data_IF_259598071545
#
_entry.id   IF_259598071545
#
_cell.length_a   1.000
_cell.length_b   1.000
_cell.length_c   1.000
_cell.angle_alpha   90.00
_cell.angle_beta   90.00
_cell.angle_gamma   90.00
#
_symmetry.space_group_name_H-M   'P 1'
#
loop_
_entity.id
_entity.type
_entity.pdbx_description
1 polymer ?
#
# COMPACT_ATOMS: atom_id res chain seq x y z
N UNK A 1 2.22 -0.84 -3.63
CA UNK A 1 1.78 1.02 -3.64
C UNK A 1 0.96 1.36 -2.89
N UNK A 2 1.20 1.89 -1.99
CA UNK A 2 0.76 2.72 -0.53
C UNK A 2 0.31 3.94 -1.06
N UNK A 3 -1.38 4.26 -1.20
CA UNK A 3 -1.42 5.40 -1.91
C UNK A 3 -2.00 6.05 -0.04
N UNK A 4 -1.32 7.44 0.36
CA UNK A 4 -1.60 7.74 1.39
C UNK A 4 -1.63 9.53 1.60
N UNK A 5 -1.81 9.77 2.80
CA UNK A 5 -2.37 11.28 3.09
C UNK A 5 -1.58 11.81 4.53
N UNK A 6 -1.09 13.14 4.69
CA UNK A 6 0.05 13.64 5.10
C UNK A 6 -1.16 13.37 6.74
N UNK A 7 -2.49 14.14 6.01
CA UNK A 7 -3.39 14.51 7.31
C UNK A 7 -4.21 13.24 7.88
N UNK A 8 -3.95 12.29 7.11
CA UNK A 8 -4.35 10.26 7.04
C UNK A 8 -3.78 10.12 8.43
N UNK A 9 -4.83 10.13 9.47
CA UNK A 9 -4.77 9.45 10.87
C UNK A 9 -3.66 7.76 10.32
N UNK A 10 -5.41 7.15 9.77
CA UNK A 10 -4.49 5.83 9.41
C UNK A 10 -3.78 5.37 8.86
N UNK A 11 -2.93 6.52 8.08
CA UNK A 11 -2.04 5.82 7.15
C UNK A 11 -0.99 6.35 7.70
N UNK A 12 -0.76 6.93 8.86
CA UNK A 12 0.76 7.24 9.70
C UNK A 12 0.66 5.70 10.65
N UNK A 13 -0.75 5.09 10.81
CA UNK A 13 -0.29 3.53 11.61
C UNK A 13 0.35 2.58 10.67
N UNK A 14 -0.35 2.72 9.55
CA UNK A 14 0.16 1.58 8.80
C UNK A 14 1.71 1.93 8.10
N UNK A 15 1.85 2.80 7.90
CA UNK A 15 3.61 3.22 7.32
C UNK A 15 4.21 2.54 7.86
N UNK A 16 5.05 2.68 9.68
CA UNK A 16 5.95 1.65 10.32
C UNK A 16 5.62 0.07 10.38
N UNK A 17 4.56 -0.59 9.74
CA UNK A 17 3.72 -1.63 9.69
C UNK A 17 4.71 -1.89 8.03
N UNK A 18 4.13 -1.07 7.24
CA UNK A 18 4.86 -1.38 5.71
C UNK A 18 6.65 -1.26 5.70
N UNK A 19 7.19 0.03 6.64
CA UNK A 19 8.54 -0.09 6.39
C UNK A 19 9.17 -1.48 6.85
N UNK A 20 8.45 -2.28 8.16
CA UNK A 20 8.86 -3.20 8.69
C UNK A 20 8.81 -4.77 7.30
N UNK A 21 7.52 -4.34 6.56
CA UNK A 21 7.65 -5.41 6.19
C UNK A 21 8.38 -5.09 4.91
N UNK A 22 9.13 -4.28 4.48
CA UNK A 22 10.10 -3.61 3.00
C UNK A 22 11.39 -4.60 3.74
N UNK A 23 11.28 -4.21 4.88
CA UNK A 23 12.66 -4.06 4.81
C UNK A 23 12.96 -6.23 5.37
N UNK A 24 11.88 -6.51 6.09
CA UNK A 24 12.27 -8.32 6.49
C UNK A 24 11.64 -9.09 4.69
N UNK A 25 11.21 -8.67 3.63
CA UNK A 25 10.63 -8.73 2.77
C UNK A 25 11.57 -7.97 1.15
N UNK A 26 12.75 -7.70 1.55
CA UNK A 26 14.00 -6.79 0.77
C UNK A 26 13.96 -8.24 0.05
N UNK A 27 14.40 -7.67 -1.29
CA UNK A 27 14.17 -8.62 -2.95
C UNK A 27 13.34 -9.02 -3.55
N UNK A 28 11.91 -9.84 -2.33
CA UNK A 28 10.97 -10.28 -3.20
C UNK A 28 9.90 -8.82 -2.69
N UNK A 29 9.46 -8.26 -2.57
CA UNK A 29 8.64 -6.81 -2.74
C UNK A 29 9.41 -5.85 -2.34
N UNK A 30 8.39 -4.93 -2.88
CA UNK A 30 8.81 -3.48 -3.41
C UNK A 30 7.68 -2.59 -2.43
N UNK A 31 7.76 -2.13 -1.79
CA UNK A 31 7.08 -1.21 -1.23
C UNK A 31 7.31 -0.01 -1.91
N UNK A 32 6.46 0.96 -2.28
CA UNK A 32 6.28 2.46 -2.87
C UNK A 32 5.20 3.05 -2.22
N UNK A 33 5.62 4.48 -1.98
CA UNK A 33 4.19 5.19 -1.78
C UNK A 33 4.20 6.36 -2.25
N UNK A 34 2.78 6.84 -2.81
CA UNK A 34 2.01 7.50 -3.33
C UNK A 34 1.36 8.43 -2.41
N UNK A 35 1.85 9.91 -2.45
CA UNK A 35 1.06 10.92 -1.23
C UNK A 35 -0.30 11.11 -2.72
N UNK A 36 -1.43 11.08 -2.11
CA UNK A 36 -2.97 11.44 -3.13
C UNK A 36 -2.85 12.79 -3.45
N UNK A 37 -2.69 13.75 -2.63
CA UNK A 37 -2.57 15.46 -3.05
C UNK A 37 -1.83 15.89 -3.88
N UNK A 38 -0.42 15.74 -4.13
CA UNK A 38 0.69 15.99 -4.58
C UNK A 38 0.54 15.21 -6.18
N UNK A 39 -0.44 13.67 -6.51
CA UNK A 39 -0.51 12.98 -7.47
C UNK A 39 -1.74 12.36 -7.78
N UNK A 40 -2.73 13.75 -7.38
CA UNK A 40 -3.83 13.38 -7.98
C UNK A 40 -4.76 12.78 -9.65
N UNK A 41 -3.83 12.89 -10.30
CA UNK A 41 -4.37 11.98 -11.44
C UNK A 41 -3.85 10.65 -11.07
N UNK A 42 -2.87 9.81 -10.38
CA UNK A 42 -2.60 9.17 -10.44
C UNK A 42 -3.27 8.06 -9.62
N UNK A 43 -3.71 8.49 -8.36
CA UNK A 43 -4.43 8.44 -7.76
C UNK A 43 -6.45 7.95 -8.62
N UNK A 44 -6.76 9.21 -9.04
CA UNK A 44 -7.95 8.78 -10.24
C UNK A 44 -7.72 7.61 -10.85
N UNK A 45 -7.03 7.30 -11.79
CA UNK A 45 -6.37 6.32 -12.13
C UNK A 45 -6.68 4.93 -11.85
N UNK A 46 -5.89 4.43 -10.55
CA UNK A 46 -6.09 3.47 -9.67
C UNK A 46 -7.32 3.78 -8.97
N UNK A 47 -8.77 4.32 -9.25
CA UNK A 47 -9.98 5.06 -8.16
C UNK A 47 -9.72 5.02 -7.07
N UNK A 48 -8.65 5.43 -6.49
CA UNK A 48 -8.24 5.23 -4.86
C UNK A 48 -9.24 6.35 -4.76
N UNK A 49 -10.45 6.25 -3.70
CA UNK A 49 -11.45 6.61 -3.04
C UNK A 49 -11.21 7.06 -1.73
N UNK A 50 -10.40 5.97 -1.27
CA UNK A 50 -10.05 6.45 0.56
C UNK A 50 -8.83 6.07 0.68
N UNK A 51 -8.19 6.53 1.73
CA UNK A 51 -6.66 6.02 2.16
C UNK A 51 -6.65 5.93 3.52
N UNK A 52 -5.82 4.94 3.79
CA UNK A 52 -4.86 4.01 3.37
C UNK A 52 -5.24 3.49 2.31
N UNK A 53 -5.13 3.21 0.83
CA UNK A 53 -5.19 1.93 -0.36
C UNK A 53 -4.17 1.52 -0.48
N UNK A 54 -3.51 0.10 -0.41
CA UNK A 54 -2.39 -0.36 -0.96
C UNK A 54 -3.32 -0.82 -2.30
N UNK A 55 -2.00 -1.36 -3.19
CA UNK A 55 -2.32 -1.93 -4.47
C UNK A 55 -0.77 -2.68 -4.31
N UNK A 56 -1.59 -4.17 -4.76
CA UNK A 56 -0.03 -5.10 -5.16
C UNK A 56 0.38 -4.83 -7.11
N UNK A 57 1.38 -5.10 -6.88
CA UNK A 57 1.74 -4.93 -8.37
C UNK A 57 2.52 -6.14 -8.71
N UNK A 58 2.41 -7.07 -9.77
CA UNK A 58 3.57 -8.05 -10.60
C UNK A 58 3.65 -7.80 -11.92
N UNK A 59 4.18 -8.08 -12.54
CA UNK A 59 4.67 -7.56 -13.85
C UNK A 59 3.80 -6.48 -14.85
N UNK A 60 4.04 -5.41 -13.64
CA UNK A 60 3.08 -3.85 -14.21
C UNK A 60 1.58 -4.24 -13.65
N UNK A 61 1.03 -5.31 -13.07
CA UNK A 61 -0.43 -5.25 -13.37
C UNK A 61 -1.23 -5.26 -11.74
N UNK A 62 -2.05 -4.59 -11.60
CA UNK A 62 -2.77 -4.79 -10.13
C UNK A 62 -2.89 -5.75 -9.82
N UNK A 63 -2.63 -6.92 -9.06
CA UNK A 63 -3.32 -7.71 -8.42
C UNK A 63 -4.08 -8.09 -7.27
N UNK A 64 -3.93 -7.13 -6.34
CA UNK A 64 -4.65 -6.85 -5.15
C UNK A 64 -4.72 -5.89 -4.41
N UNK A 65 -6.08 -5.57 -3.96
CA UNK A 65 -6.41 -4.17 -3.62
C UNK A 65 -6.69 -4.64 -1.93
N UNK A 66 -6.39 -3.46 -1.20
CA UNK A 66 -6.34 -3.52 0.47
C UNK A 66 -6.40 -1.95 0.56
N UNK A 67 -7.88 -2.11 1.08
CA UNK A 67 -8.55 -0.68 1.86
C UNK A 67 -8.78 -0.85 2.92
N UNK A 68 -7.67 0.67 3.33
CA UNK A 68 -7.85 0.81 4.96
C UNK A 68 -6.53 0.22 6.00
N UNK A 69 -6.75 0.83 7.36
CA UNK A 69 -5.60 0.06 7.86
C UNK A 69 -5.47 -1.04 8.83
N UNK A 70 -4.65 -1.64 8.38
CA UNK A 70 -4.39 -2.95 8.82
C UNK A 70 -2.81 -3.55 9.30
N UNK A 71 -2.57 -4.19 10.15
CA UNK A 71 -1.32 -4.81 10.74
C UNK A 71 -1.01 -5.75 9.99
N UNK A 72 0.58 -5.97 10.78
CA UNK A 72 1.90 -6.42 9.75
C UNK A 72 0.85 -7.74 9.34
N UNK A 73 0.68 -9.00 10.34
CA UNK A 73 -0.11 -10.37 9.95
C UNK A 73 -1.27 -10.41 9.28
N UNK A 74 -2.14 -9.14 9.27
CA UNK A 74 -3.16 -9.24 8.52
C UNK A 74 -2.54 -8.96 6.67
N UNK A 75 -1.92 -7.90 6.70
CA UNK A 75 -1.39 -7.55 5.59
C UNK A 75 -0.64 -8.24 4.79
N UNK A 76 0.17 -9.50 5.31
CA UNK A 76 1.26 -10.33 5.16
C UNK A 76 0.24 -11.83 4.52
N UNK A 77 -1.11 -11.37 5.16
CA UNK A 77 -1.96 -12.87 4.82
C UNK A 77 -2.93 -12.67 3.84
N UNK A 78 -3.43 -10.91 3.42
CA UNK A 78 -3.80 -10.77 2.13
C UNK A 78 -2.83 -11.17 0.90
N UNK A 79 -1.46 -10.93 0.84
CA UNK A 79 -0.58 -10.78 -0.42
C UNK A 79 -0.06 -12.60 0.32
N UNK A 80 -0.38 -13.57 1.15
CA UNK A 80 0.03 -14.61 0.89
C UNK A 80 0.16 -15.41 -0.12
N UNK A 81 -0.77 -15.43 -1.11
CA UNK A 81 -1.12 -16.36 -1.98
C UNK A 81 -0.12 -15.78 -3.65
N UNK A 82 0.61 -15.33 -3.76
CA UNK A 82 0.83 -14.03 -4.54
C UNK A 82 2.30 -13.86 -4.32
N UNK A 83 3.42 -13.77 -3.18
CA UNK A 83 4.76 -13.69 -3.03
C UNK A 83 5.64 -14.77 -2.44
#
# INVERSE_FOLDING_TARGET
MDFWAAWCGPCKMVAPVLEEIATEKAGVLTVAKIEVDANSSTARDFQVVSIPTLILFKDGKPLTRIVGAKGKAALLNEIADVI
#
